data_IF_576649073484
#
_entry.id   IF_576649073484
#
_cell.length_a   1.000
_cell.length_b   1.000
_cell.length_c   1.000
_cell.angle_alpha   90.00
_cell.angle_beta   90.00
_cell.angle_gamma   90.00
#
_symmetry.space_group_name_H-M   'P 1'
#
loop_
_entity.id
_entity.type
_entity.pdbx_description
1 polymer ?
#
# COMPACT_ATOMS: atom_id res chain seq x y z
N UNK A 1 -9.94 -4.93 -5.75
CA UNK A 1 -9.48 -5.57 -5.46
C UNK A 1 -7.00 -5.46 -5.66
N UNK A 2 -7.45 -4.26 -5.80
CA UNK A 2 -5.86 -3.52 -6.06
C UNK A 2 -4.95 -4.05 -5.03
N UNK A 3 -5.44 -3.68 -3.74
CA UNK A 3 -5.04 -3.97 -1.96
C UNK A 3 -5.16 -5.81 -1.62
N UNK A 4 -6.42 -6.67 -2.41
CA UNK A 4 -6.13 -7.57 -1.98
C UNK A 4 -5.13 -8.53 -2.73
N UNK A 5 -4.91 -8.19 -4.16
CA UNK A 5 -3.82 -8.53 -4.59
C UNK A 5 -2.29 -8.44 -4.16
N UNK A 6 -2.20 -7.64 -3.60
CA UNK A 6 -0.82 -6.86 -2.75
C UNK A 6 -0.57 -7.51 -1.88
N UNK A 7 -1.69 -7.73 -0.29
CA UNK A 7 -1.82 -8.38 0.98
C UNK A 7 -1.33 -9.68 0.50
N UNK A 8 -2.22 -10.48 -0.85
CA UNK A 8 -2.70 -11.89 -0.61
C UNK A 8 -0.62 -12.28 -1.29
N UNK A 9 -0.46 -11.53 -2.11
CA UNK A 9 1.31 -12.05 -2.62
C UNK A 9 1.97 -11.04 -1.88
N UNK A 10 2.18 -10.63 -1.28
CA UNK A 10 3.18 -10.15 -0.12
C UNK A 10 3.26 -11.17 1.18
N UNK A 11 2.11 -11.48 1.83
CA UNK A 11 1.54 -12.42 2.91
C UNK A 11 2.81 -13.37 2.13
N UNK A 12 2.04 -13.94 0.97
CA UNK A 12 2.35 -15.12 0.71
C UNK A 12 3.89 -15.75 0.70
N UNK A 13 4.66 -14.80 0.01
CA UNK A 13 6.02 -14.42 -0.65
C UNK A 13 6.42 -14.80 0.96
N UNK A 14 6.21 -13.55 2.25
CA UNK A 14 6.92 -13.67 3.15
C UNK A 14 6.36 -15.02 4.00
N UNK A 15 5.59 -15.47 3.93
CA UNK A 15 5.10 -16.84 5.02
C UNK A 15 6.07 -17.90 4.55
N UNK A 16 6.35 -18.01 3.36
CA UNK A 16 7.24 -18.70 2.60
C UNK A 16 8.38 -18.71 2.98
N UNK A 17 9.00 -17.80 3.04
CA UNK A 17 10.45 -17.47 3.77
C UNK A 17 10.49 -17.77 5.34
N UNK A 18 9.54 -17.51 5.74
CA UNK A 18 9.53 -17.19 7.68
C UNK A 18 8.86 -18.79 7.59
N UNK A 19 8.54 -19.68 7.00
CA UNK A 19 8.62 -20.93 7.33
C UNK A 19 9.84 -21.78 7.06
N UNK A 20 10.56 -21.12 6.40
CA UNK A 20 11.91 -21.88 6.00
C UNK A 20 13.27 -21.36 6.40
N UNK A 21 13.14 -20.05 7.31
CA UNK A 21 14.24 -18.82 7.94
C UNK A 21 13.88 -19.12 9.07
N UNK A 22 12.39 -19.02 9.58
CA UNK A 22 11.85 -18.52 10.94
C UNK A 22 11.43 -16.95 10.84
N UNK A 23 10.83 -16.74 11.88
CA UNK A 23 10.38 -14.88 12.34
C UNK A 23 11.65 -14.13 12.49
N UNK A 24 12.11 -13.48 10.91
CA UNK A 24 13.58 -12.21 11.29
C UNK A 24 12.91 -11.05 12.25
N UNK A 25 11.65 -11.01 12.37
CA UNK A 25 11.27 -9.65 13.62
C UNK A 25 10.75 -10.21 14.45
N UNK A 26 11.27 -9.59 16.11
CA UNK A 26 10.83 -9.87 17.57
C UNK A 26 8.71 -8.97 17.19
N UNK A 27 8.40 -9.29 18.40
CA UNK A 27 6.65 -9.19 18.49
C UNK A 27 7.01 -7.40 18.49
N UNK A 28 7.47 -7.18 19.19
CA UNK A 28 7.99 -5.75 19.93
C UNK A 28 8.44 -5.10 19.06
N UNK A 29 9.19 -4.90 18.23
CA UNK A 29 9.42 -4.52 17.09
C UNK A 29 8.91 -4.68 15.99
N UNK A 30 7.95 -5.17 15.64
CA UNK A 30 6.75 -5.99 14.75
C UNK A 30 5.85 -4.87 15.14
N UNK A 31 4.98 -5.01 15.96
CA UNK A 31 4.57 -3.91 16.68
C UNK A 31 4.36 -2.46 16.87
N UNK A 32 5.88 -2.15 16.95
CA UNK A 32 5.76 -0.64 16.68
C UNK A 32 5.74 -0.32 15.21
N UNK A 33 6.34 -0.88 14.08
CA UNK A 33 6.64 -0.86 12.59
C UNK A 33 4.78 -1.01 12.80
N UNK A 34 3.69 -1.58 12.93
CA UNK A 34 2.51 -1.29 12.92
C UNK A 34 2.33 -0.08 13.00
N UNK A 35 2.28 0.53 14.45
CA UNK A 35 1.90 1.81 14.72
C UNK A 35 2.45 2.74 13.93
N UNK A 36 4.14 2.79 13.80
CA UNK A 36 4.60 3.64 13.06
C UNK A 36 4.33 4.21 11.47
N UNK A 37 3.42 2.99 10.96
CA UNK A 37 2.85 3.29 9.87
C UNK A 37 1.35 3.25 10.17
N UNK A 38 0.49 2.87 10.70
CA UNK A 38 -0.91 3.17 10.99
C UNK A 38 -0.56 4.71 11.29
N UNK A 39 0.28 5.84 12.10
CA UNK A 39 0.17 6.48 12.42
C UNK A 39 0.76 7.69 11.37
N UNK A 40 1.93 7.25 10.64
CA UNK A 40 2.66 8.10 9.43
C UNK A 40 2.39 7.52 8.06
N UNK A 41 1.62 6.49 7.87
CA UNK A 41 1.20 6.01 6.80
C UNK A 41 2.96 5.65 5.87
N UNK A 42 2.85 6.42 4.47
CA UNK A 42 3.94 6.07 3.66
C UNK A 42 4.90 6.94 3.83
N UNK A 43 5.05 8.13 4.91
CA UNK A 43 6.33 8.70 5.62
C UNK A 43 6.82 7.93 6.84
N UNK A 44 6.05 7.22 7.19
CA UNK A 44 6.53 6.11 8.02
C UNK A 44 8.10 5.88 8.15
N UNK A 45 8.88 5.50 9.25
CA UNK A 45 10.09 4.63 8.91
C UNK A 45 9.81 3.19 9.94
N UNK A 46 10.03 2.10 9.53
CA UNK A 46 9.92 0.98 10.21
C UNK A 46 11.56 0.11 10.18
N UNK A 47 11.67 -0.98 11.03
CA UNK A 47 12.45 -1.63 11.03
C UNK A 47 12.01 -2.57 10.30
N UNK A 48 13.28 -3.86 9.37
CA UNK A 48 13.06 -4.59 8.65
C UNK A 48 13.93 -5.36 8.69
N UNK A 49 14.06 -6.47 7.65
CA UNK A 49 14.32 -8.30 7.94
C UNK A 49 15.81 -8.35 8.27
N UNK A 50 16.81 -6.84 7.34
CA UNK A 50 18.14 -6.77 7.34
C UNK A 50 18.41 -6.21 8.96
N UNK A 51 17.66 -5.70 9.72
CA UNK A 51 17.86 -5.08 11.06
C UNK A 51 18.09 -3.43 10.47
N UNK A 52 17.50 -3.11 9.54
CA UNK A 52 18.29 -1.56 9.41
C UNK A 52 16.85 -1.18 9.06
N UNK A 53 17.01 0.41 9.51
CA UNK A 53 15.86 1.71 9.58
C UNK A 53 16.02 1.87 8.06
N UNK A 54 14.41 1.59 7.13
CA UNK A 54 13.75 2.13 6.02
C UNK A 54 12.68 3.00 6.33
N UNK A 55 12.97 3.71 5.52
CA UNK A 55 11.40 4.79 5.01
C UNK A 55 10.82 3.49 4.10
N UNK A 56 9.38 3.81 4.96
CA UNK A 56 7.72 2.26 4.22
C UNK A 56 7.96 2.72 2.59
N UNK A 57 7.95 4.13 2.13
CA UNK A 57 7.88 4.33 0.85
C UNK A 57 8.93 3.42 -0.11
N UNK A 58 10.00 3.55 0.54
CA UNK A 58 11.21 2.99 -0.25
C UNK A 58 11.16 1.90 -0.22
N UNK A 59 10.71 1.21 0.69
CA UNK A 59 10.84 -0.21 0.96
C UNK A 59 9.90 -0.66 -0.04
N UNK A 60 8.41 -0.02 -0.01
CA UNK A 60 7.56 -0.87 -0.62
C UNK A 60 8.33 -1.09 -2.40
N UNK A 61 8.57 0.19 -2.58
CA UNK A 61 9.25 0.32 -4.01
C UNK A 61 10.25 -0.70 -4.56
N UNK A 62 10.95 -0.88 -3.71
CA UNK A 62 12.54 -1.50 -3.67
C UNK A 62 12.63 -2.84 -3.52
N UNK A 63 11.30 -3.50 -2.15
CA UNK A 63 10.98 -4.71 -2.02
C UNK A 63 10.19 -5.15 -2.15
N UNK A 64 8.71 -4.48 -1.06
CA UNK A 64 8.04 -5.16 -1.02
C UNK A 64 6.76 -5.58 -1.87
N UNK A 65 6.90 -4.61 -3.33
CA UNK A 65 6.13 -4.73 -4.42
C UNK A 65 7.02 -5.76 -5.26
N UNK A 66 8.24 -6.32 -5.47
CA UNK A 66 8.41 -7.66 -6.01
C UNK A 66 8.26 -8.35 -5.42
N UNK A 67 8.33 -8.57 -3.99
CA UNK A 67 8.15 -9.91 -3.18
C UNK A 67 6.26 -9.88 -3.38
N UNK A 68 5.07 -9.13 -3.57
CA UNK A 68 3.93 -8.94 -3.32
C UNK A 68 4.06 -10.10 -4.74
N UNK A 69 4.97 -9.51 -6.19
CA UNK A 69 4.40 -10.31 -7.57
C UNK A 69 4.95 -11.69 -7.14
N UNK A 70 5.57 -11.89 -6.22
CA UNK A 70 6.89 -13.44 -6.32
C UNK A 70 5.64 -14.20 -5.76
N UNK A 71 4.79 -13.80 -5.06
CA UNK A 71 3.83 -14.76 -4.00
C UNK A 71 2.49 -14.47 -4.88
N UNK A 72 1.75 -13.97 -5.65
CA UNK A 72 1.06 -13.74 -6.90
C UNK A 72 1.40 -15.11 -7.74
N UNK A 73 2.57 -14.97 -8.20
CA UNK A 73 3.28 -15.69 -9.21
C UNK A 73 3.27 -17.79 -8.85
N UNK A 74 3.40 -17.35 -7.68
CA UNK A 74 3.33 -18.60 -6.40
C UNK A 74 2.07 -19.38 -6.53
N UNK A 75 1.15 -18.10 -6.36
CA UNK A 75 -0.33 -18.55 -6.65
C UNK A 75 -1.05 -19.12 -7.61
N UNK A 76 0.02 -18.95 -8.95
CA UNK A 76 -0.53 -18.84 -10.28
C UNK A 76 -1.50 -18.06 -10.68
N UNK A 77 -1.82 -16.95 -10.40
CA UNK A 77 -2.37 -15.69 -10.94
C UNK A 77 -1.54 -15.18 -12.18
N UNK A 78 -2.55 -15.23 -13.38
CA UNK A 78 -1.91 -14.71 -14.59
C UNK A 78 -1.13 -13.12 -14.27
N UNK A 79 -0.40 -13.04 -14.98
CA UNK A 79 0.80 -12.10 -15.10
C UNK A 79 0.26 -10.19 -15.60
N UNK A 80 -0.75 -10.94 -16.34
CA UNK A 80 -1.92 -9.26 -16.79
C UNK A 80 -2.11 -8.77 -16.22
N UNK A 81 -3.19 -9.61 -14.89
CA UNK A 81 -4.49 -9.54 -13.71
C UNK A 81 -2.81 -8.73 -12.44
N UNK A 82 -1.59 -9.30 -12.73
CA UNK A 82 -0.43 -9.13 -11.48
C UNK A 82 0.01 -7.43 -11.94
N UNK A 83 0.41 -7.57 -13.34
CA UNK A 83 0.66 -5.89 -14.01
C UNK A 83 -0.19 -5.23 -13.18
N UNK A 84 -1.82 -5.10 -14.01
CA UNK A 84 -3.08 -4.52 -13.64
C UNK A 84 -2.93 -3.96 -12.03
N UNK A 85 -2.95 -4.86 -11.34
CA UNK A 85 -3.16 -4.83 -10.12
C UNK A 85 -1.84 -3.67 -8.91
N UNK A 86 -1.21 -4.73 -9.28
CA UNK A 86 0.26 -4.38 -8.58
C UNK A 86 0.87 -2.80 -9.32
N UNK A 87 0.42 -2.19 -10.21
CA UNK A 87 0.86 -1.01 -11.17
C UNK A 87 -0.19 0.25 -10.15
N UNK A 88 -0.88 -0.69 -10.14
CA UNK A 88 -1.95 0.72 -9.34
C UNK A 88 -1.50 0.82 -7.56
N UNK A 89 -0.96 0.00 -6.99
CA UNK A 89 -0.26 0.21 -5.65
C UNK A 89 0.82 1.14 -5.98
N UNK A 90 1.90 0.59 -7.49
CA UNK A 90 2.77 1.29 -7.57
C UNK A 90 2.47 2.44 -7.71
N UNK A 91 1.58 3.16 -8.81
CA UNK A 91 1.21 4.61 -8.73
C UNK A 91 0.62 5.25 -7.46
N UNK A 92 -0.07 4.76 -6.71
CA UNK A 92 0.22 5.16 -5.45
C UNK A 92 0.89 5.37 -4.54
N UNK A 93 2.17 5.10 -4.33
CA UNK A 93 3.39 4.73 -3.65
C UNK A 93 3.91 5.69 -4.30
N UNK A 94 4.37 6.07 -5.94
CA UNK A 94 4.92 6.68 -6.45
C UNK A 94 4.39 8.60 -6.27
N UNK A 95 2.80 8.36 -6.35
CA UNK A 95 1.73 9.70 -6.21
C UNK A 95 1.64 10.55 -4.86
N UNK A 96 2.39 9.38 -3.59
CA UNK A 96 2.04 9.63 -2.29
C UNK A 96 0.74 10.10 -2.20
N UNK A 97 -0.33 9.32 -2.67
CA UNK A 97 -1.80 9.73 -3.02
C UNK A 97 -2.19 8.32 -2.58
N UNK A 98 -2.71 7.91 -1.14
CA UNK A 98 -3.67 6.74 -0.83
C UNK A 98 -5.20 7.40 -0.54
N UNK A 99 -6.00 6.41 -0.34
CA UNK A 99 -7.42 7.08 -0.04
C UNK A 99 -7.64 7.53 0.99
N UNK A 100 -7.11 7.37 2.36
CA UNK A 100 -7.14 8.12 3.29
C UNK A 100 -6.30 9.19 3.59
N UNK A 101 -4.84 9.46 2.80
CA UNK A 101 -4.38 10.93 2.11
C UNK A 101 -5.58 11.85 1.08
N UNK A 102 -5.79 11.32 0.17
CA UNK A 102 -6.61 12.16 -0.85
C UNK A 102 -8.68 13.07 -0.08
N UNK A 103 -8.63 11.83 1.00
CA UNK A 103 -9.55 12.42 2.27
C UNK A 103 -9.84 13.35 2.85
N UNK A 104 -8.02 13.36 3.38
CA UNK A 104 -7.30 14.19 4.06
C UNK A 104 -6.98 15.64 3.50
N UNK A 105 -6.93 15.63 2.42
CA UNK A 105 -6.70 16.89 1.48
C UNK A 105 -7.72 17.38 1.31
N UNK A 106 -8.41 16.48 0.59
CA UNK A 106 -10.03 17.02 0.20
C UNK A 106 -10.61 17.65 1.36
N UNK A 107 -10.74 17.57 2.79
CA UNK A 107 -11.44 18.08 4.01
C UNK A 107 -9.99 19.12 4.40
N UNK A 108 -9.28 19.59 3.90
CA UNK A 108 -8.57 20.78 3.94
C UNK A 108 -9.15 21.92 2.73
N UNK A 109 -9.91 21.86 1.56
CA UNK A 109 -10.25 22.56 1.56
C UNK A 109 -11.53 23.44 1.62
N UNK A 110 -11.18 24.60 1.36
CA UNK A 110 -12.94 25.72 1.63
C UNK A 110 -14.17 25.42 1.87
N UNK A 111 -14.47 25.09 2.66
CA UNK A 111 -16.28 24.46 2.64
C UNK A 111 -16.25 23.07 2.42
N UNK A 112 -15.80 22.17 2.85
CA UNK A 112 -15.10 20.83 2.13
C UNK A 112 -16.08 19.94 3.94
N UNK A 113 -17.05 18.92 3.55
CA UNK A 113 -17.89 18.42 4.00
C UNK A 113 -18.14 16.98 3.64
N UNK A 114 -18.43 16.20 4.80
CA UNK A 114 -18.26 14.23 4.70
C UNK A 114 -19.32 14.20 3.52
N UNK A 115 -20.52 14.88 3.15
CA UNK A 115 -21.22 15.36 1.92
C UNK A 115 -20.29 15.25 1.11
N UNK A 116 -19.92 16.73 0.68
CA UNK A 116 -19.05 16.88 -0.85
C UNK A 116 -18.34 15.57 -0.98
N UNK A 117 -17.28 15.59 -0.14
CA UNK A 117 -15.96 14.50 -0.45
C UNK A 117 -16.92 13.44 -0.70
N UNK A 118 -18.12 12.60 -0.17
CA UNK A 118 -18.59 11.55 -0.82
C UNK A 118 -19.00 11.85 -2.14
N UNK A 119 -19.86 12.78 -2.61
CA UNK A 119 -19.92 13.02 -3.75
C UNK A 119 -19.03 13.22 -4.63
N UNK A 120 -17.58 13.56 -4.27
CA UNK A 120 -16.36 13.75 -5.33
C UNK A 120 -15.80 12.29 -5.36
N UNK A 121 -16.04 11.16 -4.79
CA UNK A 121 -15.52 10.42 -4.26
C UNK A 121 -16.61 9.47 -5.38
N UNK A 122 -17.63 9.49 -5.44
CA UNK A 122 -18.70 8.70 -5.99
C UNK A 122 -18.34 9.12 -7.84
N UNK A 123 -18.12 10.49 -8.27
CA UNK A 123 -17.85 10.73 -9.43
C UNK A 123 -16.40 10.02 -9.80
N UNK A 124 -15.33 10.24 -8.92
CA UNK A 124 -13.70 9.77 -9.19
C UNK A 124 -13.89 8.08 -9.35
N UNK A 125 -14.75 7.52 -8.18
CA UNK A 125 -15.63 6.23 -9.08
C UNK A 125 -15.76 5.51 -9.94
N UNK A 126 -16.79 6.46 -10.51
CA UNK A 126 -17.24 6.20 -11.88
C UNK A 126 -16.42 6.58 -13.07
N UNK A 127 -15.38 7.03 -12.78
CA UNK A 127 -14.12 6.94 -13.84
C UNK A 127 -13.24 5.81 -13.62
N UNK A 128 -13.92 5.50 -12.91
CA UNK A 128 -12.34 3.70 -12.83
C UNK A 128 -11.11 4.55 -13.07
N UNK A 129 -10.54 5.66 -12.93
CA UNK A 129 -9.30 6.64 -12.37
C UNK A 129 -9.16 5.69 -11.49
N UNK A 130 -7.83 4.77 -10.92
CA UNK A 130 -7.37 5.27 -9.89
C UNK A 130 -7.29 6.18 -8.42
N UNK A 131 -7.56 6.07 -7.56
CA UNK A 131 -7.37 7.36 -6.31
C UNK A 131 -6.05 7.63 -6.69
N UNK A 132 -4.57 7.33 -6.91
CA UNK A 132 -3.28 8.29 -7.36
C UNK A 132 -3.09 9.21 -8.35
N UNK A 133 -4.80 9.49 -9.18
CA UNK A 133 -4.90 9.89 -10.15
C UNK A 133 -6.24 10.77 -9.93
N UNK A 134 -6.84 10.80 -8.70
CA UNK A 134 -7.85 11.73 -8.14
C UNK A 134 -6.96 13.19 -8.19
N UNK A 135 -7.98 14.04 -8.81
CA UNK A 135 -7.69 15.43 -8.53
C UNK A 135 -8.54 15.90 -7.62
N UNK A 136 -8.01 17.32 -6.72
CA UNK A 136 -8.70 17.97 -5.36
C UNK A 136 -9.33 19.08 -5.93
N UNK A 137 -10.38 18.66 -6.67
CA UNK A 137 -11.30 19.93 -7.41
C UNK A 137 -12.72 20.23 -6.57
#
# INVERSE_FOLDING_TARGET
>A
IANAAFYYGLSKDLCDEIMTTGIPLDFAQAKDNFYQAAHHGLDSHIIWFDGEKHGLQKLLQTDLLARARKGLQSLAIANADIDTYLGIIEQRIANKQTGSQWQRQFMQLPQATLKSMTEAYLAHQYSEIPVSQWELN
#
